data_IF_966673068064
#
_entry.id   IF_966673068064
#
_cell.length_a   1.000
_cell.length_b   1.000
_cell.length_c   1.000
_cell.angle_alpha   90.00
_cell.angle_beta   90.00
_cell.angle_gamma   90.00
#
_symmetry.space_group_name_H-M   'P 1'
#
loop_
_entity.id
_entity.type
_entity.pdbx_description
1 polymer ?
#
# COMPACT_ATOMS: atom_id res chain seq x y z
N UNK A 1 -31.91 -32.46 -51.09
CA UNK A 1 -30.54 -32.45 -51.37
C UNK A 1 -30.39 -31.69 -50.16
N UNK A 2 -29.57 -32.28 -49.16
CA UNK A 2 -29.12 -31.99 -48.00
C UNK A 2 -27.40 -31.90 -47.89
N UNK A 3 -26.69 -30.81 -48.52
CA UNK A 3 -25.45 -31.02 -48.60
C UNK A 3 -24.44 -31.06 -47.40
N UNK A 4 -23.62 -32.07 -46.94
CA UNK A 4 -23.33 -32.34 -45.69
C UNK A 4 -21.61 -31.51 -46.20
N UNK A 5 -21.20 -30.13 -45.66
CA UNK A 5 -20.39 -30.05 -44.95
C UNK A 5 -19.01 -31.22 -44.23
N UNK A 6 -18.15 -31.42 -44.94
CA UNK A 6 -16.80 -32.39 -44.82
C UNK A 6 -16.11 -31.70 -43.76
N UNK A 7 -16.34 -31.83 -42.64
CA UNK A 7 -14.61 -31.09 -41.77
C UNK A 7 -13.59 -32.44 -41.80
N UNK A 8 -12.32 -31.53 -42.73
CA UNK A 8 -11.59 -32.26 -42.63
C UNK A 8 -10.82 -31.71 -41.61
N UNK A 9 -10.55 -32.89 -40.42
CA UNK A 9 -9.17 -32.94 -39.39
C UNK A 9 -8.12 -33.18 -40.36
N UNK A 10 -7.33 -31.47 -40.25
CA UNK A 10 -5.94 -31.92 -40.79
C UNK A 10 -5.32 -31.60 -39.10
N UNK A 11 -4.55 -33.03 -38.84
CA UNK A 11 -3.82 -32.93 -37.83
C UNK A 11 -2.45 -32.24 -37.93
N UNK A 12 -2.67 -30.93 -38.15
CA UNK A 12 -1.52 -29.82 -37.87
C UNK A 12 -0.95 -30.20 -36.70
N UNK A 13 0.23 -30.66 -36.81
CA UNK A 13 1.56 -30.67 -34.99
C UNK A 13 1.21 -29.44 -34.77
N UNK A 14 0.31 -28.54 -34.37
CA UNK A 14 0.32 -27.55 -33.48
C UNK A 14 1.40 -27.88 -32.31
N UNK A 15 2.36 -27.58 -32.88
CA UNK A 15 3.53 -27.56 -31.95
C UNK A 15 3.70 -25.91 -30.71
N UNK A 16 2.77 -26.78 -29.34
CA UNK A 16 2.69 -25.47 -28.77
C UNK A 16 3.75 -24.29 -28.50
N UNK A 17 3.43 -23.06 -28.72
CA UNK A 17 4.30 -21.83 -28.37
C UNK A 17 5.70 -22.49 -27.14
N UNK A 18 6.78 -22.74 -27.39
CA UNK A 18 7.38 -22.82 -26.46
C UNK A 18 7.66 -21.67 -25.19
N UNK A 19 6.84 -21.76 -23.91
CA UNK A 19 7.11 -20.37 -23.03
C UNK A 19 8.46 -20.64 -22.75
N UNK A 20 9.43 -20.14 -23.42
CA UNK A 20 10.75 -20.10 -22.31
C UNK A 20 10.62 -19.02 -21.32
N UNK A 21 10.57 -19.27 -19.96
CA UNK A 21 10.88 -18.38 -19.06
C UNK A 21 11.54 -17.21 -19.35
N UNK A 22 12.00 -16.08 -19.34
CA UNK A 22 12.94 -15.12 -19.59
C UNK A 22 12.85 -14.55 -17.79
N UNK A 23 14.00 -14.75 -17.24
CA UNK A 23 14.56 -14.24 -16.10
C UNK A 23 15.06 -12.95 -16.58
N UNK A 24 13.97 -11.87 -16.91
CA UNK A 24 14.29 -10.54 -17.27
C UNK A 24 14.12 -9.80 -15.86
N UNK A 25 15.17 -9.08 -15.28
CA UNK A 25 15.44 -8.43 -13.90
C UNK A 25 14.32 -6.86 -14.49
N UNK A 26 14.53 -6.57 -15.85
CA UNK A 26 14.04 -5.23 -16.26
C UNK A 26 13.12 -4.97 -17.33
N UNK A 27 12.15 -4.66 -17.52
CA UNK A 27 11.78 -4.22 -18.67
C UNK A 27 10.54 -3.32 -18.81
N UNK A 28 10.21 -2.41 -19.99
CA UNK A 28 9.78 -1.08 -20.01
C UNK A 28 8.56 -1.13 -19.07
N UNK A 29 7.99 -0.29 -18.34
CA UNK A 29 6.65 0.33 -17.73
C UNK A 29 5.59 0.14 -18.44
N UNK A 30 4.82 -0.80 -18.57
CA UNK A 30 3.35 -0.53 -19.37
C UNK A 30 2.60 0.69 -18.59
N UNK A 31 1.88 1.55 -19.76
CA UNK A 31 1.26 2.59 -19.40
C UNK A 31 0.44 2.83 -18.03
N UNK A 32 -0.12 1.26 -17.19
CA UNK A 32 -0.88 1.27 -16.41
C UNK A 32 0.45 1.83 -14.96
N UNK A 33 1.21 1.12 -15.04
CA UNK A 33 2.76 0.91 -14.28
C UNK A 33 3.37 2.48 -14.36
N UNK A 34 3.04 3.15 -15.53
CA UNK A 34 3.85 4.58 -15.40
C UNK A 34 2.75 5.57 -15.23
N UNK A 35 1.55 5.20 -15.30
CA UNK A 35 0.32 6.06 -14.55
C UNK A 35 0.69 6.16 -12.99
N UNK A 36 0.72 4.86 -12.22
CA UNK A 36 0.69 4.53 -10.72
C UNK A 36 1.84 4.80 -10.29
N UNK A 37 2.99 5.13 -10.76
CA UNK A 37 4.66 5.98 -10.73
C UNK A 37 4.06 7.46 -10.78
N UNK A 38 3.74 7.76 -11.90
CA UNK A 38 3.48 9.34 -11.66
C UNK A 38 2.57 9.98 -10.61
N UNK A 39 1.46 9.11 -10.38
CA UNK A 39 0.51 9.10 -9.23
C UNK A 39 1.41 9.41 -7.67
N UNK A 40 2.13 8.14 -7.37
CA UNK A 40 2.84 8.40 -6.46
C UNK A 40 3.71 9.46 -6.16
N UNK A 41 4.99 9.66 -7.33
CA UNK A 41 5.60 10.89 -7.54
C UNK A 41 4.74 12.66 -6.98
N UNK A 42 3.49 12.12 -7.33
CA UNK A 42 2.65 13.76 -6.89
C UNK A 42 2.20 13.54 -5.40
N UNK A 43 1.87 12.55 -4.46
CA UNK A 43 1.30 12.91 -3.77
C UNK A 43 2.35 11.93 -2.29
N UNK A 44 3.66 10.97 -2.99
CA UNK A 44 4.67 10.59 -1.84
C UNK A 44 5.96 11.77 -2.11
N UNK A 45 7.24 11.56 -1.08
CA UNK A 45 7.98 12.11 -1.32
C UNK A 45 9.16 11.22 -1.03
N UNK A 46 8.55 10.31 -0.47
CA UNK A 46 9.85 9.08 -0.37
C UNK A 46 8.98 7.63 -0.99
N UNK A 47 9.92 7.04 -1.61
CA UNK A 47 9.76 5.73 -2.35
C UNK A 47 8.81 4.71 -1.04
N UNK A 48 8.72 4.86 -0.29
CA UNK A 48 8.36 3.64 0.39
C UNK A 48 6.70 3.81 0.88
N UNK A 49 6.20 3.79 -0.05
CA UNK A 49 4.92 3.74 0.28
C UNK A 49 4.23 4.31 -1.45
N UNK A 50 3.72 3.41 -1.73
CA UNK A 50 3.39 2.83 -3.33
C UNK A 50 1.49 3.20 -2.81
N UNK A 51 1.09 3.66 -4.11
CA UNK A 51 -0.58 3.99 -3.32
C UNK A 51 -1.26 2.58 -3.34
N UNK A 52 -0.51 1.34 -3.78
CA UNK A 52 -1.17 0.64 -4.16
C UNK A 52 -1.16 -0.32 -3.10
N UNK A 53 -0.01 -0.20 -1.86
CA UNK A 53 0.74 -1.18 -0.90
C UNK A 53 -0.57 -0.64 -0.01
N UNK A 54 -1.78 -1.69 0.16
CA UNK A 54 -2.49 -1.50 1.04
C UNK A 54 -2.20 -1.91 2.30
N UNK A 55 -2.45 -1.70 3.62
CA UNK A 55 -2.16 -2.45 4.84
C UNK A 55 -3.83 -2.89 5.19
N UNK A 56 -3.26 -4.46 5.13
CA UNK A 56 -4.39 -5.23 5.68
C UNK A 56 -4.35 -5.72 7.11
N UNK A 57 -5.07 -5.12 8.15
CA UNK A 57 -4.90 -5.40 9.46
C UNK A 57 -5.21 -6.81 9.55
N UNK A 58 -4.39 -8.21 9.96
CA UNK A 58 -5.03 -9.69 10.62
C UNK A 58 -5.34 -9.52 11.46
N UNK A 59 -6.76 -9.64 11.49
CA UNK A 59 -7.29 -9.80 12.93
C UNK A 59 -7.89 -11.43 13.43
N UNK A 60 -6.84 -12.16 14.41
CA UNK A 60 -6.86 -13.33 14.48
C UNK A 60 -7.59 -13.85 15.48
N UNK A 61 -9.08 -14.58 15.27
CA UNK A 61 -10.10 -14.31 16.10
C UNK A 61 -9.53 -16.29 17.12
N UNK A 62 -8.82 -17.13 16.14
CA UNK A 62 -8.71 -18.02 17.29
C UNK A 62 -7.53 -18.64 16.99
N UNK A 63 -6.67 -18.84 18.21
CA UNK A 63 -5.45 -19.23 17.98
C UNK A 63 -4.26 -17.82 17.76
N UNK A 64 -2.90 -18.72 18.28
CA UNK A 64 -1.91 -17.96 18.39
C UNK A 64 -1.05 -17.73 17.18
N UNK A 65 -0.66 -16.57 16.66
CA UNK A 65 0.63 -16.40 15.81
C UNK A 65 1.81 -16.02 16.15
N UNK A 66 2.52 -16.90 15.55
CA UNK A 66 4.01 -16.75 16.08
C UNK A 66 4.70 -15.88 15.20
N UNK A 67 5.16 -14.51 15.59
CA UNK A 67 5.84 -13.47 14.89
C UNK A 67 6.88 -13.96 14.63
N UNK A 68 7.68 -14.80 15.14
CA UNK A 68 8.70 -15.98 14.97
C UNK A 68 8.92 -16.08 13.83
N UNK A 69 7.80 -17.26 13.49
CA UNK A 69 7.45 -17.83 12.07
C UNK A 69 7.31 -16.94 11.00
N UNK A 70 6.53 -15.96 11.23
CA UNK A 70 6.01 -15.15 10.19
C UNK A 70 7.15 -14.99 9.75
N UNK A 71 8.21 -14.22 10.37
CA UNK A 71 9.39 -13.48 10.33
C UNK A 71 10.34 -14.43 9.49
N UNK A 72 10.51 -15.76 10.24
CA UNK A 72 10.97 -16.84 9.09
C UNK A 72 11.01 -17.30 8.07
N UNK A 73 9.13 -17.20 7.10
CA UNK A 73 9.29 -17.37 6.17
C UNK A 73 9.12 -16.65 5.29
N UNK A 74 8.82 -15.26 5.38
CA UNK A 74 9.03 -13.77 4.59
C UNK A 74 9.87 -13.92 3.94
N UNK A 75 11.46 -14.44 4.04
CA UNK A 75 12.27 -14.13 3.53
C UNK A 75 11.83 -15.35 1.45
N UNK A 76 12.19 -16.43 2.46
CA UNK A 76 11.64 -17.45 1.78
C UNK A 76 10.50 -17.45 0.28
N UNK A 77 9.05 -16.42 0.97
CA UNK A 77 8.16 -16.44 0.17
C UNK A 77 8.70 -14.85 -0.65
N UNK A 78 9.68 -14.21 -0.68
CA UNK A 78 9.72 -12.99 -1.24
C UNK A 78 10.68 -13.61 -2.49
N UNK A 79 11.40 -14.55 -2.02
CA UNK A 79 12.60 -15.39 -2.97
C UNK A 79 12.13 -15.45 -4.36
N UNK A 80 10.82 -16.47 -3.90
CA UNK A 80 10.11 -17.61 -4.46
C UNK A 80 9.29 -16.77 -5.72
N UNK A 81 8.72 -15.27 -5.18
CA UNK A 81 7.84 -14.38 -5.96
C UNK A 81 7.97 -13.24 -6.36
N UNK A 82 8.84 -13.37 -7.46
CA UNK A 82 9.27 -12.17 -8.06
C UNK A 82 8.40 -11.07 -8.13
N UNK A 83 7.13 -11.26 -8.44
CA UNK A 83 6.41 -10.32 -8.34
C UNK A 83 6.19 -9.34 -6.82
N UNK A 84 6.59 -9.52 -5.61
CA UNK A 84 6.82 -9.03 -4.60
C UNK A 84 7.86 -8.25 -4.30
N UNK A 85 8.63 -8.19 -5.48
CA UNK A 85 10.42 -7.47 -5.61
C UNK A 85 10.05 -6.87 -6.47
N UNK A 86 8.95 -6.85 -7.61
CA UNK A 86 8.71 -5.65 -8.33
C UNK A 86 8.41 -4.27 -8.53
N UNK A 87 9.44 -3.53 -8.41
CA UNK A 87 9.42 -1.82 -7.97
C UNK A 87 9.03 -1.02 -9.93
N UNK A 88 8.50 -0.06 -9.75
CA UNK A 88 8.69 0.75 -10.84
C UNK A 88 9.44 2.16 -10.82
N UNK A 89 10.65 2.08 -11.10
CA UNK A 89 11.50 2.82 -11.03
C UNK A 89 11.51 4.21 -12.13
N UNK A 90 12.30 5.05 -12.46
CA UNK A 90 13.11 6.17 -13.34
C UNK A 90 14.75 5.67 -13.72
N UNK A 91 14.52 5.31 -14.53
CA UNK A 91 16.03 5.30 -15.14
C UNK A 91 16.91 6.37 -15.48
N UNK A 92 17.66 7.39 -14.99
CA UNK A 92 18.21 8.69 -15.54
C UNK A 92 18.81 8.22 -16.86
N UNK A 93 19.46 6.74 -16.97
CA UNK A 93 20.81 6.57 -17.99
C UNK A 93 19.63 7.10 -19.52
N UNK A 94 18.45 6.51 -19.54
CA UNK A 94 17.64 6.28 -21.24
C UNK A 94 16.71 7.02 -20.51
N UNK A 95 16.38 7.90 -19.77
CA UNK A 95 15.33 8.74 -19.41
C UNK A 95 13.98 7.93 -19.38
N UNK A 96 13.39 6.75 -19.21
CA UNK A 96 12.61 5.93 -19.06
C UNK A 96 11.91 5.22 -17.97
N UNK A 97 10.68 4.78 -17.57
CA UNK A 97 10.23 4.37 -16.53
C UNK A 97 9.84 2.83 -17.01
N UNK A 98 10.78 1.83 -16.14
CA UNK A 98 10.84 0.89 -16.17
C UNK A 98 10.31 -0.13 -14.77
N UNK A 99 9.99 -1.35 -14.60
CA UNK A 99 9.76 -2.20 -13.77
C UNK A 99 10.77 -3.22 -14.05
N UNK A 100 11.71 -3.19 -12.52
CA UNK A 100 12.90 -3.56 -12.11
C UNK A 100 12.72 -4.49 -11.17
N UNK A 101 12.60 -5.99 -11.36
CA UNK A 101 12.61 -6.83 -9.92
C UNK A 101 13.94 -6.55 -9.32
N UNK A 102 14.01 -6.06 -7.83
CA UNK A 102 14.86 -5.90 -7.17
C UNK A 102 15.04 -7.31 -6.33
N UNK A 103 16.68 -7.64 -6.19
CA UNK A 103 17.14 -8.86 -5.41
C UNK A 103 16.45 -8.87 -3.91
N UNK A 104 16.04 -10.01 -3.45
CA UNK A 104 14.94 -10.04 -2.26
C UNK A 104 16.40 -10.49 -1.14
N UNK A 105 17.16 -8.84 -0.98
CA UNK A 105 17.32 -8.45 0.00
C UNK A 105 16.94 -8.19 1.64
N UNK A 106 17.48 -8.28 2.65
CA UNK A 106 16.64 -7.97 4.06
C UNK A 106 16.32 -6.46 3.76
N UNK A 107 16.75 -5.79 2.90
CA UNK A 107 16.04 -3.88 2.86
C UNK A 107 14.80 -4.09 2.29
N UNK A 108 13.89 -5.58 1.66
CA UNK A 108 13.14 -4.60 1.24
C UNK A 108 11.75 -5.19 1.83
N UNK A 109 11.70 -5.91 3.04
CA UNK A 109 10.79 -5.33 4.38
C UNK A 109 11.18 -5.21 5.53
N UNK A 110 10.26 -4.47 6.05
CA UNK A 110 10.65 -3.76 7.79
C UNK A 110 10.27 -4.83 8.42
N UNK A 111 9.44 -5.45 9.20
CA UNK A 111 9.29 -6.01 10.74
C UNK A 111 9.65 -4.99 12.05
N UNK A 112 8.70 -4.74 12.53
CA UNK A 112 7.87 -4.10 13.46
C UNK A 112 7.20 -4.59 14.44
N UNK A 113 8.03 -5.16 15.74
CA UNK A 113 6.69 -6.24 16.47
C UNK A 113 7.09 -5.18 17.76
N UNK A 114 5.90 -4.78 18.17
CA UNK A 114 5.46 -3.75 19.46
C UNK A 114 4.72 -4.27 20.40
N UNK A 115 5.49 -5.11 21.27
CA UNK A 115 4.87 -5.92 22.15
C UNK A 115 4.56 -4.24 23.42
N UNK A 116 2.79 -4.26 24.06
CA UNK A 116 2.55 -3.24 24.97
C UNK A 116 1.90 -2.14 24.42
N UNK A 117 2.40 -2.04 23.48
CA UNK A 117 1.43 -0.42 23.24
C UNK A 117 0.03 -0.63 22.78
N UNK A 118 -0.62 0.60 23.00
CA UNK A 118 -1.82 0.60 23.01
C UNK A 118 -1.88 1.17 21.32
N UNK A 119 -3.37 0.80 20.45
CA UNK A 119 -4.38 1.23 19.19
C UNK A 119 -3.64 2.63 19.54
N UNK A 120 -4.09 3.53 20.25
CA UNK A 120 -3.95 4.70 19.88
C UNK A 120 -2.28 5.48 20.11
N UNK A 121 -1.33 4.38 20.64
CA UNK A 121 -0.22 5.20 20.66
C UNK A 121 0.73 4.43 19.45
N UNK A 122 0.16 3.42 19.02
CA UNK A 122 0.39 2.73 16.95
C UNK A 122 0.60 3.91 16.34
N UNK A 123 -1.17 4.43 16.23
CA UNK A 123 -1.42 5.39 15.56
C UNK A 123 -0.81 6.91 16.02
N UNK A 124 -0.83 7.21 16.82
CA UNK A 124 -0.21 8.65 17.18
C UNK A 124 1.39 8.80 16.50
N UNK A 125 1.66 7.50 16.47
CA UNK A 125 3.45 7.06 16.13
C UNK A 125 3.05 6.83 14.55
N UNK A 126 2.33 6.34 14.01
CA UNK A 126 2.21 6.42 12.22
C UNK A 126 1.91 7.46 12.20
N UNK A 127 0.77 8.53 12.49
CA UNK A 127 0.57 9.83 12.32
C UNK A 127 1.42 10.70 12.36
N UNK A 128 2.26 10.70 13.35
CA UNK A 128 3.75 11.37 13.35
C UNK A 128 4.65 11.19 12.33
N UNK A 129 5.02 10.02 11.84
CA UNK A 129 5.44 9.54 10.62
C UNK A 129 5.31 10.26 9.68
N UNK A 130 4.17 10.05 9.42
CA UNK A 130 3.55 10.54 8.09
C UNK A 130 3.50 12.16 7.74
N UNK A 131 3.53 13.00 8.82
CA UNK A 131 3.58 14.20 9.13
C UNK A 131 5.68 14.37 9.42
N UNK A 132 6.20 14.24 9.49
CA UNK A 132 7.65 14.18 9.27
C UNK A 132 7.76 14.32 7.88
N UNK A 133 7.24 12.83 7.08
CA UNK A 133 7.42 12.80 5.80
C UNK A 133 7.01 14.20 4.87
N UNK A 134 5.67 14.54 5.04
CA UNK A 134 4.99 15.37 4.14
C UNK A 134 5.81 16.69 5.10
N UNK A 135 6.02 17.00 5.97
CA UNK A 135 6.65 18.35 6.36
C UNK A 135 8.10 18.22 5.84
N UNK A 136 8.72 17.41 6.04
CA UNK A 136 9.73 17.08 5.75
C UNK A 136 11.46 16.85 6.53
N UNK A 137 10.19 16.75 8.19
CA UNK A 137 10.92 16.69 9.21
C UNK A 137 12.10 15.00 9.23
N UNK A 138 12.90 15.19 9.81
CA UNK A 138 13.57 14.21 10.28
C UNK A 138 12.93 13.19 10.97
N UNK A 139 12.38 11.62 10.62
CA UNK A 139 11.63 10.87 11.78
C UNK A 139 12.02 10.60 13.03
N UNK A 140 13.25 11.51 13.45
CA UNK A 140 13.49 11.21 15.09
C UNK A 140 12.75 12.62 15.77
N UNK A 141 12.71 13.88 14.93
CA UNK A 141 11.91 15.20 15.00
C UNK A 141 10.73 14.98 16.21
N UNK A 142 11.10 15.63 17.26
CA UNK A 142 10.02 15.70 18.36
C UNK A 142 8.76 16.67 17.97
N UNK A 143 8.01 16.25 17.39
CA UNK A 143 6.78 17.41 16.85
C UNK A 143 5.75 16.92 18.19
N UNK A 144 5.22 18.01 19.02
CA UNK A 144 3.94 17.56 20.43
C UNK A 144 3.36 17.27 19.47
N UNK A 145 2.54 16.29 20.18
CA UNK A 145 0.67 15.68 19.71
C UNK A 145 -0.15 16.54 19.58
N UNK A 146 -0.52 18.01 20.31
CA UNK A 146 -1.28 18.86 20.53
C UNK A 146 -0.85 19.99 19.69
N UNK A 147 0.52 20.03 18.75
CA UNK A 147 0.82 21.14 17.67
C UNK A 147 -0.09 20.81 16.47
N UNK A 148 -0.32 21.97 16.30
CA UNK A 148 -0.62 22.23 14.82
C UNK A 148 -0.11 22.61 13.56
N UNK A 149 -0.98 21.66 13.02
CA UNK A 149 0.25 21.38 11.49
C UNK A 149 0.31 22.50 10.41
N UNK A 150 -0.39 23.68 10.65
CA UNK A 150 -0.25 24.86 9.94
C UNK A 150 1.34 25.64 10.87
N UNK A 151 1.12 25.17 11.91
CA UNK A 151 2.00 26.16 12.95
C UNK A 151 3.46 25.36 12.69
N UNK A 152 3.64 24.46 12.12
CA UNK A 152 5.00 23.89 11.48
C UNK A 152 4.88 23.23 10.06
N UNK A 153 4.19 24.70 9.43
CA UNK A 153 4.54 25.13 8.21
C UNK A 153 3.44 24.40 7.01
N UNK A 154 2.88 23.45 7.76
CA UNK A 154 1.61 22.75 6.61
C UNK A 154 1.01 24.01 6.42
N UNK A 155 0.61 22.74 4.92
CA UNK A 155 -0.50 23.61 4.05
C UNK A 155 -1.52 23.09 3.31
N UNK A 156 -2.17 23.85 2.59
CA UNK A 156 -3.64 22.44 1.77
C UNK A 156 -3.21 21.76 1.08
N UNK A 157 -1.85 21.60 0.31
CA UNK A 157 -1.48 20.50 -0.43
C UNK A 157 -1.20 19.45 0.32
N UNK A 158 -0.24 20.04 1.50
CA UNK A 158 0.27 19.20 2.42
C UNK A 158 -0.94 18.44 3.41
N UNK A 159 -2.07 19.04 3.22
CA UNK A 159 -3.35 18.10 3.93
C UNK A 159 -3.57 17.72 2.93
N UNK A 160 -3.61 17.89 1.42
CA UNK A 160 -4.54 16.95 0.52
C UNK A 160 -3.64 15.90 0.53
N UNK A 161 -2.00 16.14 0.77
CA UNK A 161 -1.17 14.90 0.32
C UNK A 161 -1.28 13.73 1.21
N UNK A 162 -1.60 14.40 2.94
CA UNK A 162 -1.68 13.61 3.78
C UNK A 162 -3.04 12.76 3.94
N UNK A 163 -4.36 13.52 3.62
CA UNK A 163 -5.68 12.82 2.86
C UNK A 163 -4.96 11.26 2.39
N UNK A 164 -4.79 11.91 1.19
CA UNK A 164 -4.27 10.75 0.09
C UNK A 164 -3.78 9.84 0.51
N UNK A 165 -2.70 9.93 1.34
CA UNK A 165 -1.41 8.86 2.33
C UNK A 165 -2.23 8.02 3.15
N UNK A 166 -3.43 8.65 4.13
CA UNK A 166 -4.16 8.12 5.54
C UNK A 166 -5.16 7.63 4.39
N UNK A 167 -5.61 7.71 3.53
CA UNK A 167 -6.77 6.90 2.43
C UNK A 167 -5.90 5.32 2.11
N UNK A 168 -5.07 5.38 1.52
CA UNK A 168 -4.04 4.20 1.13
C UNK A 168 -3.54 3.45 2.10
N UNK A 169 -2.96 4.28 3.43
CA UNK A 169 -2.33 3.78 4.62
C UNK A 169 -3.28 3.09 5.72
N UNK A 170 -4.40 3.69 5.45
CA UNK A 170 -5.51 2.53 6.33
C UNK A 170 -6.82 1.95 5.77
N UNK A 171 -6.19 2.05 4.45
CA UNK A 171 -7.55 1.59 3.62
C UNK A 171 -9.05 1.78 3.57
N UNK A 172 -8.86 3.50 3.48
CA UNK A 172 -10.32 4.30 4.07
C UNK A 172 -11.06 3.82 2.42
N UNK A 173 -12.43 3.73 2.79
CA UNK A 173 -12.99 2.96 1.77
C UNK A 173 -14.15 4.63 1.33
N UNK A 174 -14.00 5.53 0.60
CA UNK A 174 -14.66 6.57 -0.22
C UNK A 174 -16.02 6.39 -0.36
N UNK A 175 -16.17 4.74 -0.35
CA UNK A 175 -17.75 4.59 -1.40
C UNK A 175 -18.69 4.13 0.31
N UNK A 176 -18.50 4.70 1.00
CA UNK A 176 -19.53 3.93 2.36
C UNK A 176 -19.38 5.68 2.76
N UNK A 177 -20.96 5.39 3.77
CA UNK A 177 -22.01 6.23 4.28
C UNK A 177 -20.89 7.10 5.63
N UNK A 178 -20.21 6.34 5.91
CA UNK A 178 -19.12 6.61 6.99
C UNK A 178 -18.01 7.99 6.79
N UNK A 179 -17.63 8.19 5.28
CA UNK A 179 -17.12 8.85 4.74
C UNK A 179 -15.90 9.49 5.96
N UNK A 180 -14.24 8.89 5.29
CA UNK A 180 -13.66 10.23 6.32
C UNK A 180 -13.35 11.01 5.63
N UNK A 181 -13.70 12.39 6.21
CA UNK A 181 -13.81 13.61 5.39
C UNK A 181 -12.55 14.38 5.18
N UNK A 182 -11.65 15.03 4.21
CA UNK A 182 -10.96 15.71 4.38
C UNK A 182 -10.86 16.78 4.97
N UNK A 183 -12.03 17.63 5.46
CA UNK A 183 -12.40 18.52 5.99
C UNK A 183 -12.48 18.56 7.74
N UNK A 184 -12.69 17.30 7.96
CA UNK A 184 -12.28 17.00 9.53
C UNK A 184 -10.33 17.28 9.73
N UNK A 185 -9.83 17.18 9.25
CA UNK A 185 -8.12 17.38 9.20
C UNK A 185 -8.11 18.76 9.14
N UNK A 186 -8.50 19.42 8.33
CA UNK A 186 -8.61 21.34 8.20
C UNK A 186 -9.16 21.29 9.90
N UNK A 187 -10.31 21.23 10.45
CA UNK A 187 -10.64 21.56 11.75
C UNK A 187 -9.96 20.78 12.84
N UNK A 188 -9.18 19.96 12.26
CA UNK A 188 -8.78 19.09 13.74
C UNK A 188 -7.38 19.14 13.74
N UNK A 189 -6.31 20.19 13.64
CA UNK A 189 -5.30 19.79 13.06
C UNK A 189 -4.22 19.54 13.65
N UNK A 190 -4.17 18.81 14.31
CA UNK A 190 -3.22 18.19 15.09
C UNK A 190 -2.70 16.64 15.18
N UNK A 191 -1.68 15.87 15.77
CA UNK A 191 -1.64 14.36 15.32
C UNK A 191 -2.62 13.56 16.59
N UNK A 192 -3.02 14.61 17.50
CA UNK A 192 -3.64 13.82 18.22
C UNK A 192 -5.45 13.30 17.93
N UNK A 193 -6.08 14.66 17.33
CA UNK A 193 -6.74 14.70 16.54
C UNK A 193 -7.23 13.72 15.84
N UNK A 194 -5.92 13.97 14.64
CA UNK A 194 -5.92 13.29 13.33
C UNK A 194 -6.21 11.42 13.77
N UNK A 195 -5.35 10.91 15.19
CA UNK A 195 -5.56 9.76 15.74
C UNK A 195 -6.61 9.36 15.94
N UNK A 196 -7.27 10.47 16.44
CA UNK A 196 -8.60 10.04 17.15
C UNK A 196 -9.72 10.15 16.16
N UNK A 197 -9.92 10.97 14.81
CA UNK A 197 -10.42 10.74 13.82
C UNK A 197 -10.28 8.89 13.13
N UNK A 198 -9.03 8.82 12.35
CA UNK A 198 -8.71 7.46 12.42
C UNK A 198 -9.29 6.52 13.12
N UNK A 199 -9.35 6.39 14.59
CA UNK A 199 -9.40 5.52 15.32
C UNK A 199 -11.01 5.21 15.62
N UNK A 200 -11.87 6.43 15.20
CA UNK A 200 -13.38 6.56 15.49
C UNK A 200 -13.68 6.06 14.27
N UNK A 201 -12.46 5.98 12.93
CA UNK A 201 -13.13 5.32 11.52
C UNK A 201 -13.14 3.62 11.86
N UNK A 202 -11.87 3.63 12.49
CA UNK A 202 -11.75 1.95 12.35
C UNK A 202 -12.35 1.12 13.63
N UNK A 203 -13.16 1.73 14.60
CA UNK A 203 -13.57 1.15 15.47
C UNK A 203 -15.34 1.22 14.79
N UNK A 204 -15.50 1.91 14.12
CA UNK A 204 -16.89 1.50 13.13
C UNK A 204 -17.03 0.12 12.18
N UNK A 205 -15.60 0.52 11.55
CA UNK A 205 -15.69 -0.73 10.52
C UNK A 205 -15.22 -1.99 11.09
N UNK A 206 -15.01 -2.31 12.01
CA UNK A 206 -14.88 -2.97 13.11
C UNK A 206 -16.18 -3.78 13.22
N UNK A 207 -17.14 -2.77 13.69
CA UNK A 207 -18.46 -3.17 13.96
C UNK A 207 -19.17 -3.51 13.02
N UNK A 208 -18.84 -3.43 11.76
CA UNK A 208 -19.77 -3.71 10.62
C UNK A 208 -19.74 -5.05 10.00
N UNK A 209 -18.58 -5.72 9.87
CA UNK A 209 -18.10 -6.77 9.56
C UNK A 209 -18.81 -8.08 10.45
N UNK A 210 -19.76 -7.96 11.35
CA UNK A 210 -20.78 -8.95 11.79
C UNK A 210 -22.13 -8.84 11.47
N UNK A 211 -22.72 -8.39 10.66
CA UNK A 211 -23.97 -9.00 9.68
C UNK A 211 -23.81 -10.45 9.12
N UNK A 212 -24.71 -11.78 9.85
CA UNK A 212 -24.49 -12.74 8.59
C UNK A 212 -26.14 -12.17 7.67
N UNK A 213 -25.55 -12.25 6.77
CA UNK A 213 -26.41 -12.37 5.65
C UNK A 213 -27.70 -13.47 5.94
N UNK A 214 -28.70 -12.95 6.33
CA UNK A 214 -29.76 -13.63 7.00
C UNK A 214 -30.63 -13.63 5.34
N UNK A 215 -30.59 -15.02 4.74
CA UNK A 215 -31.35 -15.03 3.65
C UNK A 215 -33.18 -15.52 3.85
#
# INVERSE_FOLDING_TARGET
MLSRKRIIAATDVHKEPEFTISERTEAFASFVQQRIWLHEQLYFHSSDLSVYNILVPLIIKQGSLSIERIRSILPTLIEQHSVLCTIVRFNPQNNQIEQYIQAATDDIYSFQHSRGISTSELLDRLVHDLWCDILQFDVNSKIPINRSFFSLGGNSLAIMRLFAQYQIKFSLDTKSSSSFNIASLFRQPTIAEHTQILQQWLDHTSSQTHQPTQL
#
